data_IF_673434217770
#
_entry.id   IF_673434217770
#
_cell.length_a   1.000
_cell.length_b   1.000
_cell.length_c   1.000
_cell.angle_alpha   90.00
_cell.angle_beta   90.00
_cell.angle_gamma   90.00
#
_symmetry.space_group_name_H-M   'P 1'
#
loop_
_entity.id
_entity.type
_entity.pdbx_description
1 polymer ?
#
# COMPACT_ATOMS: atom_id res chain seq x y z
N UNK A 1 8.97 -4.17 -25.65
CA UNK A 1 8.22 -3.38 -24.74
C UNK A 1 7.22 -4.75 -23.55
N UNK A 2 7.72 -5.10 -22.29
CA UNK A 2 7.08 -5.85 -21.47
C UNK A 2 5.85 -5.93 -21.66
N UNK A 3 5.02 -5.80 -21.58
CA UNK A 3 3.54 -5.85 -21.51
C UNK A 3 2.84 -5.66 -23.37
N UNK A 4 3.83 -6.06 -24.39
CA UNK A 4 3.38 -6.50 -25.57
C UNK A 4 3.94 -7.81 -25.92
N UNK A 5 4.62 -8.52 -25.24
CA UNK A 5 4.61 -10.01 -25.08
C UNK A 5 3.61 -10.67 -25.41
N UNK A 6 3.75 -11.84 -26.29
CA UNK A 6 2.74 -12.44 -26.69
C UNK A 6 2.00 -13.52 -25.68
N UNK A 7 2.98 -13.70 -24.16
CA UNK A 7 2.11 -14.55 -23.00
C UNK A 7 1.65 -13.46 -22.46
N UNK A 8 1.47 -11.88 -22.47
CA UNK A 8 0.92 -11.29 -21.80
C UNK A 8 -0.57 -10.44 -22.63
N UNK A 9 -0.38 -10.54 -24.02
CA UNK A 9 -2.16 -10.52 -24.92
C UNK A 9 -2.33 -11.67 -24.32
N UNK A 10 -2.32 -12.97 -24.62
CA UNK A 10 -2.82 -14.70 -24.12
C UNK A 10 -3.78 -13.93 -22.50
N UNK A 11 -2.82 -13.60 -21.96
CA UNK A 11 -3.13 -13.17 -20.33
C UNK A 11 -4.24 -12.43 -20.63
N UNK A 12 -4.34 -11.24 -21.19
CA UNK A 12 -5.32 -10.00 -20.92
C UNK A 12 -6.41 -10.77 -21.96
N UNK A 13 -6.28 -11.45 -23.09
CA UNK A 13 -7.47 -11.82 -23.64
C UNK A 13 -8.01 -13.15 -22.52
N UNK A 14 -7.71 -13.74 -21.86
CA UNK A 14 -8.27 -14.86 -21.13
C UNK A 14 -8.94 -14.15 -19.85
N UNK A 15 -8.98 -13.22 -19.61
CA UNK A 15 -9.26 -12.59 -18.82
C UNK A 15 -10.26 -11.37 -19.02
N UNK A 16 -10.66 -11.28 -20.33
CA UNK A 16 -11.43 -10.29 -20.82
C UNK A 16 -10.99 -8.93 -20.67
N UNK A 17 -9.56 -8.88 -20.86
CA UNK A 17 -9.34 -7.67 -20.28
C UNK A 17 -8.78 -6.63 -22.07
N UNK A 18 -9.58 -5.17 -21.98
CA UNK A 18 -8.84 -4.74 -23.20
C UNK A 18 -7.60 -4.09 -23.07
N UNK A 19 -6.67 -4.78 -23.94
CA UNK A 19 -5.17 -3.86 -23.25
C UNK A 19 -4.96 -2.67 -24.42
N UNK A 20 -5.20 -1.49 -23.83
CA UNK A 20 -4.89 -0.36 -24.51
C UNK A 20 -3.50 0.05 -24.36
N UNK A 21 -3.00 1.03 -25.00
CA UNK A 21 -1.23 1.22 -24.89
C UNK A 21 -1.42 3.07 -25.37
N UNK A 22 -0.77 3.47 -24.53
CA UNK A 22 -0.15 4.89 -24.86
C UNK A 22 0.15 4.92 -26.09
N UNK A 23 0.44 6.36 -26.51
CA UNK A 23 0.74 6.72 -27.75
C UNK A 23 2.58 7.04 -27.72
N UNK A 24 3.15 6.55 -28.89
CA UNK A 24 4.51 7.39 -28.48
C UNK A 24 4.32 8.79 -28.69
N UNK A 25 5.76 9.37 -27.74
CA UNK A 25 5.77 10.58 -27.75
C UNK A 25 4.55 11.75 -27.38
N UNK A 26 3.43 10.79 -26.41
CA UNK A 26 2.47 11.45 -25.82
C UNK A 26 2.65 11.47 -23.99
N UNK A 27 3.34 11.39 -23.24
CA UNK A 27 3.69 11.56 -21.92
C UNK A 27 2.82 11.94 -20.92
N UNK A 28 2.12 13.06 -21.73
CA UNK A 28 1.14 13.22 -20.85
C UNK A 28 -0.56 12.63 -20.64
N UNK A 29 -0.64 11.07 -21.57
CA UNK A 29 -1.38 9.89 -21.35
C UNK A 29 -0.71 8.95 -20.25
N UNK A 30 0.26 9.19 -18.82
CA UNK A 30 0.98 8.56 -18.46
C UNK A 30 0.93 9.45 -17.20
N UNK A 31 0.82 11.00 -17.05
CA UNK A 31 1.53 11.84 -16.16
C UNK A 31 0.10 11.11 -15.06
N UNK A 32 -1.10 10.81 -15.17
CA UNK A 32 -2.08 10.20 -14.01
C UNK A 32 -0.79 9.50 -13.16
N UNK A 33 -0.71 8.57 -14.06
CA UNK A 33 -0.40 7.06 -12.88
C UNK A 33 1.16 7.61 -12.54
N UNK A 34 2.02 8.54 -13.46
CA UNK A 34 3.31 9.17 -12.80
C UNK A 34 3.00 10.02 -11.57
N UNK A 35 2.17 10.60 -11.40
CA UNK A 35 2.17 11.33 -10.16
C UNK A 35 1.72 10.69 -9.15
N UNK A 36 0.39 9.27 -9.25
CA UNK A 36 0.20 8.83 -7.90
C UNK A 36 1.20 7.83 -7.70
N UNK A 37 2.11 7.39 -8.69
CA UNK A 37 3.54 6.79 -8.35
C UNK A 37 4.64 7.50 -7.34
N UNK A 38 4.53 8.59 -7.98
CA UNK A 38 5.35 9.78 -7.16
C UNK A 38 4.39 10.02 -5.54
N UNK A 39 3.23 9.98 -5.28
CA UNK A 39 2.71 10.76 -4.40
C UNK A 39 3.05 9.23 -3.19
N UNK A 40 2.67 7.87 -3.92
CA UNK A 40 2.66 6.88 -3.25
C UNK A 40 4.18 6.83 -2.23
N UNK A 41 5.29 6.99 -3.47
CA UNK A 41 6.76 6.97 -2.78
C UNK A 41 7.19 8.04 -1.81
N UNK A 42 6.46 9.30 -1.96
CA UNK A 42 7.08 10.07 -1.11
C UNK A 42 6.51 10.37 0.27
N UNK A 43 4.90 9.47 0.63
CA UNK A 43 4.22 9.12 1.52
C UNK A 43 4.75 7.84 2.51
N UNK A 44 5.03 6.63 1.29
CA UNK A 44 6.19 5.93 2.18
C UNK A 44 7.73 6.01 2.39
N UNK A 45 8.45 7.24 2.12
CA UNK A 45 9.30 7.85 2.41
C UNK A 45 9.02 8.14 3.69
N UNK A 46 8.08 9.40 3.86
CA UNK A 46 7.53 9.87 4.90
C UNK A 46 7.50 9.03 6.04
N UNK A 47 6.57 8.08 6.10
CA UNK A 47 6.56 7.30 7.10
C UNK A 47 7.72 6.37 7.44
N UNK A 48 8.19 5.76 6.36
CA UNK A 48 9.80 4.88 6.82
C UNK A 48 10.62 6.02 8.05
N UNK A 49 10.75 7.35 7.21
CA UNK A 49 11.80 8.26 8.03
C UNK A 49 11.18 8.28 9.60
N UNK A 50 9.85 8.78 9.28
CA UNK A 50 8.63 9.11 10.96
C UNK A 50 8.89 7.66 11.84
N UNK A 51 8.78 6.46 11.18
CA UNK A 51 8.93 5.13 11.82
C UNK A 51 10.63 4.91 11.68
N UNK A 52 11.71 5.55 11.76
CA UNK A 52 12.88 5.28 12.19
C UNK A 52 13.61 3.98 11.19
N UNK A 53 12.84 3.07 10.54
CA UNK A 53 12.58 2.31 9.74
C UNK A 53 13.77 1.63 8.75
N UNK A 54 14.67 0.56 8.94
CA UNK A 54 15.57 0.38 7.92
C UNK A 54 15.00 -0.05 7.03
N UNK A 55 16.36 0.23 5.56
CA UNK A 55 15.16 0.42 4.33
C UNK A 55 14.58 -1.25 3.41
N UNK A 56 15.36 -1.92 4.79
CA UNK A 56 14.71 -3.58 4.17
C UNK A 56 13.14 -3.71 4.31
N UNK A 57 12.37 -2.52 4.85
CA UNK A 57 11.29 -2.66 5.68
C UNK A 57 10.83 -1.33 4.05
N UNK A 58 10.85 -1.54 3.34
CA UNK A 58 10.70 -0.49 2.02
C UNK A 58 8.89 -0.61 1.83
N UNK A 59 8.77 -2.31 1.50
CA UNK A 59 7.85 -2.81 1.33
C UNK A 59 6.77 -2.73 2.08
N UNK A 60 6.79 -3.00 3.28
CA UNK A 60 5.16 -2.85 4.50
C UNK A 60 5.59 -1.31 4.50
N UNK A 61 6.12 -0.41 4.11
CA UNK A 61 5.88 1.35 3.97
C UNK A 61 5.15 1.58 2.66
N UNK A 62 5.45 1.22 1.80
CA UNK A 62 4.39 1.05 0.59
C UNK A 62 3.04 0.64 0.58
N UNK A 63 3.02 -0.63 1.17
CA UNK A 63 1.78 -1.41 1.82
C UNK A 63 0.61 -0.23 2.46
N UNK A 64 1.86 0.20 3.72
CA UNK A 64 1.11 1.14 4.59
C UNK A 64 0.55 2.46 4.15
N UNK A 65 1.51 3.14 2.93
CA UNK A 65 1.22 4.15 2.34
C UNK A 65 -0.22 3.98 1.57
N UNK A 66 0.13 3.08 0.44
CA UNK A 66 -1.28 2.32 -0.17
C UNK A 66 -2.71 2.56 0.77
N UNK A 67 -2.45 1.92 1.30
CA UNK A 67 -3.61 1.58 2.90
C UNK A 67 -4.23 2.93 3.01
N UNK A 68 -3.15 3.61 3.34
CA UNK A 68 -3.23 5.00 4.31
C UNK A 68 -4.40 6.09 2.88
N UNK A 69 -3.60 6.18 1.82
CA UNK A 69 -4.15 6.67 0.83
C UNK A 69 -5.43 6.00 -0.03
N UNK A 70 -5.90 5.19 0.06
CA UNK A 70 -6.94 4.82 0.11
C UNK A 70 -8.02 4.94 0.82
N UNK A 71 -8.00 5.28 2.16
CA UNK A 71 -9.10 5.76 3.14
C UNK A 71 -8.84 7.46 3.33
N UNK A 72 -7.92 8.19 2.77
CA UNK A 72 -8.18 9.32 3.23
C UNK A 72 -9.02 10.03 2.46
N UNK A 73 -9.80 10.70 3.20
CA UNK A 73 -11.05 11.80 1.85
C UNK A 73 -10.18 12.65 1.21
N UNK A 74 -10.51 12.71 -0.22
CA UNK A 74 -9.55 13.53 -1.36
C UNK A 74 -10.96 14.69 -1.92
N UNK A 75 -10.05 15.86 -2.10
CA UNK A 75 -10.77 17.36 -2.65
C UNK A 75 -11.63 16.48 -4.26
N UNK A 76 -10.61 15.85 -4.54
CA UNK A 76 -10.71 15.10 -5.87
C UNK A 76 -12.28 14.44 -5.83
N UNK A 77 -12.46 13.92 -4.98
CA UNK A 77 -13.63 12.95 -4.97
C UNK A 77 -14.79 13.41 -4.11
N UNK A 78 -14.75 14.57 -3.88
CA UNK A 78 -15.64 15.96 -3.44
C UNK A 78 -15.76 14.91 -1.42
N UNK A 79 -14.81 15.07 -1.27
CA UNK A 79 -13.76 15.10 0.38
C UNK A 79 -14.47 13.26 0.37
N UNK A 80 -14.76 12.48 -0.22
CA UNK A 80 -15.02 10.90 -0.38
C UNK A 80 -13.76 10.20 -0.25
N UNK A 81 -13.58 8.65 0.47
CA UNK A 81 -12.59 8.34 0.49
C UNK A 81 -12.57 7.56 -1.52
N UNK A 82 -11.37 7.18 -1.47
CA UNK A 82 -11.30 6.09 -2.65
C UNK A 82 -11.41 4.75 -2.29
N UNK A 83 -11.53 4.44 -0.95
CA UNK A 83 -12.63 3.49 -0.43
C UNK A 83 -13.68 2.93 -0.45
N UNK A 84 -14.63 4.30 0.19
CA UNK A 84 -16.26 4.42 -0.12
C UNK A 84 -16.55 4.37 -1.77
N UNK A 85 -15.41 5.45 -2.72
CA UNK A 85 -15.91 5.17 -4.45
C UNK A 85 -16.16 3.85 -4.68
N UNK A 86 -15.18 3.18 -4.17
CA UNK A 86 -14.96 1.33 -4.93
C UNK A 86 -15.95 0.46 -4.18
N UNK A 87 -16.05 0.77 -2.76
CA UNK A 87 -16.94 -0.50 -2.18
C UNK A 87 -18.31 0.33 -2.27
N UNK A 88 -18.55 1.30 -1.54
CA UNK A 88 -19.63 1.87 -1.80
C UNK A 88 -19.89 2.29 -0.18
N UNK A 89 -18.75 1.90 0.60
CA UNK A 89 -18.90 1.66 2.31
C UNK A 89 -17.84 2.81 3.06
N UNK A 90 -18.24 3.31 3.69
CA UNK A 90 -16.81 4.22 4.46
C UNK A 90 -16.36 3.47 5.19
N UNK A 91 -14.76 3.32 5.52
CA UNK A 91 -13.84 2.97 6.10
C UNK A 91 -14.00 2.96 7.80
N UNK A 92 -13.88 1.79 8.36
CA UNK A 92 -13.36 2.10 9.46
C UNK A 92 -12.37 2.24 9.95
N UNK A 93 -12.10 3.16 11.06
CA UNK A 93 -10.51 3.62 11.34
C UNK A 93 -10.14 2.67 12.64
N UNK A 94 -11.05 2.01 13.54
CA UNK A 94 -11.06 1.31 14.75
C UNK A 94 -9.70 0.70 14.83
N UNK A 95 -8.92 -0.05 13.87
CA UNK A 95 -8.48 -0.83 13.79
C UNK A 95 -6.84 0.36 13.43
N UNK A 96 -6.67 1.54 12.86
CA UNK A 96 -5.41 1.94 12.44
C UNK A 96 -4.55 2.41 14.03
N UNK A 97 -3.50 2.01 13.44
CA UNK A 97 -2.50 2.15 14.31
C UNK A 97 -1.06 3.23 13.98
N UNK A 98 -0.29 3.62 15.06
CA UNK A 98 0.83 4.56 14.42
C UNK A 98 1.69 3.53 13.72
N UNK A 99 2.09 3.54 12.67
CA UNK A 99 3.24 2.83 11.36
C UNK A 99 4.46 3.19 12.66
N UNK A 100 5.45 2.39 13.30
CA UNK A 100 6.37 2.26 13.52
C UNK A 100 6.09 2.29 15.05
N UNK A 101 4.99 2.40 15.82
CA UNK A 101 4.95 2.45 17.30
C UNK A 101 5.21 0.90 17.81
N UNK A 102 5.44 1.01 19.45
CA UNK A 102 5.83 -0.23 20.06
C UNK A 102 4.95 -0.99 20.23
N UNK A 103 4.64 -2.14 19.31
CA UNK A 103 3.78 -3.24 19.62
C UNK A 103 4.70 -4.99 20.05
N UNK A 104 3.82 -5.51 20.64
CA UNK A 104 4.44 -7.06 21.14
C UNK A 104 4.05 -7.83 20.71
N UNK A 105 4.87 -8.61 20.31
CA UNK A 105 4.52 -9.99 19.17
C UNK A 105 4.67 -11.60 20.79
N UNK A 106 4.01 -12.25 20.51
CA UNK A 106 4.38 -13.49 21.32
C UNK A 106 4.98 -14.00 20.76
N UNK A 107 5.86 -15.01 21.62
CA UNK A 107 6.83 -15.98 21.33
C UNK A 107 6.53 -16.71 20.43
N UNK A 108 6.86 -17.52 19.38
CA UNK A 108 6.49 -18.72 18.90
C UNK A 108 6.40 -19.94 19.88
N UNK A 109 7.66 -19.96 20.59
CA UNK A 109 8.05 -20.66 21.60
C UNK A 109 7.10 -20.60 23.13
N UNK A 110 7.09 -20.74 23.25
CA UNK A 110 5.93 -21.06 25.02
C UNK A 110 6.97 -21.80 25.55
N UNK A 111 8.14 -21.03 26.26
CA UNK A 111 8.74 -21.72 27.69
C UNK A 111 7.63 -22.21 28.52
N UNK A 112 7.33 -23.00 29.38
CA UNK A 112 6.26 -23.43 30.24
C UNK A 112 6.03 -23.11 31.58
N UNK A 113 6.79 -21.71 31.52
CA UNK A 113 6.77 -20.94 32.94
C UNK A 113 5.98 -20.27 32.70
N UNK A 114 4.71 -19.96 33.58
CA UNK A 114 3.78 -19.38 34.01
C UNK A 114 4.37 -17.66 34.13
N UNK A 115 5.19 -17.54 34.85
CA UNK A 115 5.67 -16.41 34.99
C UNK A 115 6.85 -15.40 33.85
N UNK A 116 7.32 -15.98 32.89
CA UNK A 116 8.24 -16.00 31.82
C UNK A 116 7.24 -14.53 31.19
N UNK A 117 8.17 -13.80 30.85
CA UNK A 117 7.87 -12.51 29.26
C UNK A 117 6.91 -13.41 28.49
N UNK A 118 5.77 -12.96 28.34
CA UNK A 118 4.74 -13.68 27.17
C UNK A 118 4.71 -12.68 26.26
N UNK A 119 5.84 -11.54 25.74
CA UNK A 119 5.50 -10.38 24.46
C UNK A 119 7.26 -10.08 25.11
N UNK A 120 7.46 -10.26 23.00
CA UNK A 120 8.79 -9.50 22.50
C UNK A 120 8.45 -7.90 21.76
N UNK A 121 9.33 -6.94 22.39
CA UNK A 121 9.03 -5.24 22.38
C UNK A 121 9.27 -5.71 20.24
N UNK A 122 8.61 -5.44 19.57
CA UNK A 122 8.61 -4.95 17.98
C UNK A 122 8.25 -3.56 17.82
N UNK A 123 8.25 -3.79 16.67
CA UNK A 123 8.26 -2.14 15.92
C UNK A 123 6.55 -2.70 15.02
N UNK A 124 5.18 -1.78 15.01
CA UNK A 124 4.57 -2.13 14.16
C UNK A 124 4.62 -1.66 12.75
#
# INVERSE_FOLDING_TARGET
>A
LEFHSGPCQTFFQNLGILHQTSCVDRPQQNGRVERKHRHLLEVSRALRFQAHLPLRFWGDCVLTAAYIINRLPTPILANKTPYEALFGQAPSYAHMKVFGCLAFATPSFRESDKFQPRGIPCVF
#
